data_IF_833362710072
#
_entry.id   IF_833362710072
#
_cell.length_a   1.000
_cell.length_b   1.000
_cell.length_c   1.000
_cell.angle_alpha   90.00
_cell.angle_beta   90.00
_cell.angle_gamma   90.00
#
_symmetry.space_group_name_H-M   'P 1'
#
loop_
_entity.id
_entity.type
_entity.pdbx_description
1 polymer ?
#
# COMPACT_ATOMS: atom_id res chain seq x y z
N UNK A 1 17.72 -15.67 -12.24
CA UNK A 1 17.34 -14.89 -11.13
C UNK A 1 17.19 -13.49 -11.86
N UNK A 2 18.29 -13.33 -12.76
CA UNK A 2 18.28 -12.07 -13.37
C UNK A 2 16.78 -12.13 -14.41
N UNK A 3 16.05 -12.48 -15.21
CA UNK A 3 15.29 -11.98 -15.91
C UNK A 3 14.32 -11.18 -15.09
N UNK A 4 13.87 -12.20 -13.37
CA UNK A 4 12.84 -11.94 -12.60
C UNK A 4 12.82 -10.43 -12.18
N UNK A 5 14.52 -9.92 -11.55
CA UNK A 5 15.03 -8.98 -11.61
C UNK A 5 14.70 -7.82 -12.53
N UNK A 6 15.31 -8.12 -13.71
CA UNK A 6 15.10 -7.14 -14.99
C UNK A 6 13.84 -6.94 -15.00
N UNK A 7 12.39 -7.61 -15.37
CA UNK A 7 11.52 -7.56 -14.94
C UNK A 7 10.56 -6.33 -13.70
N UNK A 8 11.02 -7.33 -12.63
CA UNK A 8 10.55 -5.89 -11.40
C UNK A 8 11.35 -4.97 -11.92
N UNK A 9 12.49 -4.50 -12.42
CA UNK A 9 12.89 -3.14 -12.76
C UNK A 9 12.10 -2.22 -13.64
N UNK A 10 11.98 -2.78 -14.63
CA UNK A 10 11.03 -2.69 -15.64
C UNK A 10 9.79 -2.10 -15.20
N UNK A 11 8.67 -3.30 -14.63
CA UNK A 11 7.27 -3.05 -13.76
C UNK A 11 7.65 -1.88 -12.70
N UNK A 12 8.57 -1.55 -12.16
CA UNK A 12 8.65 -0.52 -10.96
C UNK A 12 9.03 1.09 -12.09
N UNK A 13 9.89 0.62 -12.69
CA UNK A 13 9.92 1.86 -13.65
C UNK A 13 9.14 2.08 -14.91
N UNK A 14 8.46 1.22 -15.05
CA UNK A 14 7.07 1.94 -15.91
C UNK A 14 5.46 2.58 -14.86
N UNK A 15 5.85 1.95 -13.74
CA UNK A 15 4.81 2.59 -12.73
C UNK A 15 5.34 4.16 -12.11
N UNK A 16 6.59 3.90 -12.22
CA UNK A 16 7.05 5.63 -11.49
C UNK A 16 6.99 6.51 -12.94
N UNK A 17 7.05 6.11 -14.25
CA UNK A 17 6.76 6.95 -15.43
C UNK A 17 5.30 7.27 -15.08
N UNK A 18 4.40 6.33 -15.22
CA UNK A 18 2.78 7.07 -15.12
C UNK A 18 2.58 7.54 -14.04
N UNK A 19 3.07 7.95 -12.97
CA UNK A 19 2.87 8.75 -11.43
C UNK A 19 3.97 10.00 -12.05
N UNK A 20 4.20 10.35 -12.62
CA UNK A 20 5.06 11.71 -13.06
C UNK A 20 4.19 12.32 -13.81
N UNK A 21 3.94 11.65 -15.21
CA UNK A 21 2.83 11.92 -16.05
C UNK A 21 1.34 12.38 -14.99
N UNK A 22 1.08 11.82 -14.31
CA UNK A 22 -0.30 12.57 -13.75
C UNK A 22 -0.17 13.49 -12.48
N UNK A 23 1.78 13.96 -12.50
CA UNK A 23 1.73 14.98 -11.45
C UNK A 23 2.10 16.35 -11.87
N UNK A 24 1.84 16.22 -13.61
CA UNK A 24 1.90 17.04 -14.34
C UNK A 24 0.83 17.75 -14.76
N UNK A 25 -0.54 17.70 -14.20
CA UNK A 25 -1.85 18.34 -13.66
C UNK A 25 -1.54 19.44 -12.62
N UNK A 26 -0.82 20.48 -13.38
CA UNK A 26 -0.95 22.04 -13.07
C UNK A 26 -2.61 22.03 -12.39
N UNK A 27 -2.74 22.38 -11.09
CA UNK A 27 -3.62 23.25 -10.92
C UNK A 27 -5.09 23.76 -11.65
N UNK A 28 -6.01 23.23 -11.88
CA UNK A 28 -7.34 24.21 -12.84
C UNK A 28 -8.29 24.27 -11.06
N UNK A 29 -7.91 24.83 -10.30
CA UNK A 29 -8.77 25.66 -9.28
C UNK A 29 -10.69 25.66 -9.10
N UNK A 30 -10.83 24.27 -8.83
CA UNK A 30 -12.45 24.07 -8.75
C UNK A 30 -12.34 24.15 -7.30
N UNK A 31 -13.27 24.68 -6.46
CA UNK A 31 -13.37 24.75 -5.03
C UNK A 31 -14.26 23.33 -4.14
N UNK A 32 -13.25 22.05 -4.41
CA UNK A 32 -13.41 21.04 -3.90
C UNK A 32 -12.89 19.33 -4.55
N UNK A 33 -12.30 19.96 -5.71
CA UNK A 33 -11.91 18.49 -6.42
C UNK A 33 -10.52 18.14 -5.92
N UNK A 34 -9.93 18.97 -5.81
CA UNK A 34 -8.68 19.07 -5.17
C UNK A 34 -8.60 17.79 -4.04
N UNK A 35 -9.75 18.59 -3.10
CA UNK A 35 -9.61 17.55 -1.58
C UNK A 35 -9.69 15.98 -1.76
N UNK A 36 -10.58 15.68 -3.09
CA UNK A 36 -10.92 14.20 -3.05
C UNK A 36 -10.00 13.92 -4.01
N UNK A 37 -9.11 13.79 -4.65
CA UNK A 37 -8.06 13.61 -5.11
C UNK A 37 -7.02 13.12 -4.23
N UNK A 38 -6.40 14.41 -3.59
CA UNK A 38 -5.75 14.43 -2.46
C UNK A 38 -6.31 13.03 -1.43
N UNK A 39 -7.27 13.07 -0.75
CA UNK A 39 -8.08 12.23 0.02
C UNK A 39 -7.50 10.52 -0.32
N UNK A 40 -8.04 10.67 -1.42
CA UNK A 40 -7.68 9.29 -2.74
C UNK A 40 -6.78 9.30 -2.60
N UNK A 41 -5.36 9.99 -3.01
CA UNK A 41 -3.59 9.56 -2.82
C UNK A 41 -3.61 8.91 -1.13
N UNK A 42 -3.83 9.84 -0.56
CA UNK A 42 -3.63 9.44 1.15
C UNK A 42 -3.98 7.84 1.68
N UNK A 43 -5.29 7.47 1.26
CA UNK A 43 -5.22 5.97 1.64
C UNK A 43 -5.16 5.13 0.18
N UNK A 44 -5.08 5.15 -0.95
CA UNK A 44 -4.61 4.76 -2.31
C UNK A 44 -3.25 3.89 -2.17
N UNK A 45 -2.31 4.69 -2.07
CA UNK A 45 -0.86 4.75 -1.67
C UNK A 45 -0.42 3.48 -0.27
N UNK A 46 -1.24 3.90 1.00
CA UNK A 46 -0.98 2.99 1.95
C UNK A 46 -1.59 2.14 1.73
N UNK A 47 -2.76 1.78 1.16
CA UNK A 47 -3.35 0.33 1.38
C UNK A 47 -2.83 -0.31 0.17
N UNK A 48 -2.28 -0.08 -0.80
CA UNK A 48 -1.50 -1.09 -2.00
C UNK A 48 -0.18 -1.45 -0.92
N UNK A 49 0.65 -0.66 -0.64
CA UNK A 49 2.02 -0.89 0.67
C UNK A 49 1.47 -1.75 1.44
N UNK A 50 0.40 -1.70 2.03
CA UNK A 50 -0.29 -2.44 3.40
C UNK A 50 -0.66 -3.87 2.51
N UNK A 51 -1.19 -4.26 1.75
CA UNK A 51 -1.56 -5.44 0.91
C UNK A 51 -0.45 -5.89 0.64
N UNK A 52 0.70 -5.44 -0.24
CA UNK A 52 2.00 -6.07 -0.28
C UNK A 52 2.52 -6.48 0.80
N UNK A 53 2.96 -5.68 2.09
CA UNK A 53 3.61 -6.00 3.21
C UNK A 53 2.65 -7.52 3.81
N UNK A 54 1.47 -7.09 3.82
CA UNK A 54 0.38 -8.67 4.37
C UNK A 54 1.07 -10.06 3.47
N UNK A 55 1.06 -9.78 1.67
CA UNK A 55 0.67 -10.97 1.83
C UNK A 55 2.06 -11.40 1.48
N UNK A 56 3.43 -10.67 1.98
CA UNK A 56 4.64 -11.35 1.88
C UNK A 56 4.67 -11.76 3.44
N UNK A 57 3.98 -10.91 4.49
CA UNK A 57 4.46 -11.53 5.87
C UNK A 57 2.99 -12.96 6.29
N UNK A 58 2.14 -12.74 5.47
CA UNK A 58 1.36 -13.98 5.56
C UNK A 58 1.42 -15.47 4.87
N UNK A 59 2.24 -15.56 3.63
CA UNK A 59 2.89 -16.57 3.49
C UNK A 59 4.35 -17.18 4.33
N UNK A 60 4.91 -16.28 5.13
CA UNK A 60 5.79 -16.79 5.82
C UNK A 60 4.90 -17.36 7.10
N UNK A 61 4.35 -16.38 7.54
CA UNK A 61 3.21 -16.98 8.65
C UNK A 61 2.88 -18.63 8.78
N UNK A 62 2.04 -18.60 7.52
CA UNK A 62 1.07 -19.85 6.89
C UNK A 62 2.62 -21.14 6.57
N UNK A 63 3.62 -21.04 6.23
CA UNK A 63 4.55 -21.47 6.27
C UNK A 63 5.43 -21.93 8.03
N UNK A 64 5.39 -21.27 9.10
CA UNK A 64 5.75 -21.40 10.09
C UNK A 64 4.83 -21.96 10.81
N UNK A 65 3.44 -22.26 10.61
CA UNK A 65 2.28 -22.75 10.86
C UNK A 65 2.06 -24.46 10.58
N UNK A 66 2.35 -24.24 9.42
CA UNK A 66 2.72 -25.68 8.99
C UNK A 66 3.30 -26.49 9.27
N UNK A 67 4.20 -25.84 9.93
CA UNK A 67 5.46 -26.71 10.83
C UNK A 67 4.55 -26.87 12.29
N UNK A 68 4.61 -25.81 13.06
CA UNK A 68 4.41 -25.37 14.33
C UNK A 68 3.17 -24.94 14.66
N UNK A 69 2.10 -25.58 14.52
CA UNK A 69 0.79 -24.85 14.44
C UNK A 69 0.31 -24.12 16.09
N UNK A 70 1.22 -24.13 17.06
CA UNK A 70 1.11 -23.96 18.34
C UNK A 70 1.17 -22.07 18.17
N UNK A 71 1.72 -21.88 16.67
CA UNK A 71 2.22 -20.05 17.06
C UNK A 71 1.06 -19.41 16.58
N UNK A 72 -0.07 -20.09 15.92
CA UNK A 72 -0.88 -19.23 15.04
C UNK A 72 -1.27 -18.17 15.79
N UNK A 73 -1.83 -17.86 17.27
CA UNK A 73 -2.08 -16.41 17.62
C UNK A 73 -1.03 -15.60 17.60
N UNK A 74 0.62 -15.61 17.46
CA UNK A 74 1.46 -14.81 17.39
C UNK A 74 1.18 -14.74 15.81
N UNK A 75 1.65 -15.91 15.00
CA UNK A 75 1.40 -15.27 13.42
C UNK A 75 0.54 -14.50 12.57
N UNK A 76 -0.51 -14.78 13.32
CA UNK A 76 -1.99 -13.15 13.12
C UNK A 76 -1.58 -12.05 13.89
N UNK A 77 -1.12 -12.04 14.54
CA UNK A 77 -1.12 -10.41 15.23
C UNK A 77 0.50 -10.16 14.15
N UNK A 78 1.19 -10.47 14.25
CA UNK A 78 2.67 -10.25 13.06
C UNK A 78 2.02 -10.07 11.64
N UNK A 79 0.91 -10.65 11.60
CA UNK A 79 0.48 -10.28 9.54
C UNK A 79 -0.10 -8.76 9.85
N UNK A 80 -1.29 -9.13 11.32
CA UNK A 80 -2.21 -7.85 11.57
C UNK A 80 -1.35 -6.25 11.98
N UNK A 81 -0.37 -6.65 12.56
CA UNK A 81 1.15 -5.51 12.48
C UNK A 81 1.25 -5.05 11.04
N UNK A 82 1.02 -5.64 9.98
CA UNK A 82 1.76 -4.85 9.07
C UNK A 82 0.57 -4.36 8.12
N UNK A 83 -0.91 -4.13 8.73
CA UNK A 83 -2.39 -3.48 8.27
C UNK A 83 -2.13 -2.02 8.91
N UNK A 84 -1.19 -1.84 9.79
CA UNK A 84 -1.14 -0.34 10.51
C UNK A 84 -0.92 0.34 9.92
N UNK A 85 0.00 0.56 8.55
CA UNK A 85 -0.02 1.53 7.35
C UNK A 85 -1.18 1.81 6.83
N UNK A 86 -2.21 1.13 6.43
CA UNK A 86 -3.23 0.97 5.68
C UNK A 86 -4.06 2.11 7.01
N UNK A 87 -4.33 1.31 7.91
CA UNK A 87 -5.07 2.40 8.95
C UNK A 87 -4.53 3.90 8.68
N UNK A 88 -3.71 3.81 9.12
CA UNK A 88 -2.93 5.52 9.42
C UNK A 88 -3.38 6.31 7.83
N UNK A 89 -3.16 5.26 6.43
CA UNK A 89 -3.87 6.43 5.31
C UNK A 89 -4.69 6.50 5.20
N UNK A 90 -6.09 5.38 6.40
CA UNK A 90 -8.05 5.85 6.15
C UNK A 90 -7.86 7.18 7.11
N UNK A 91 -7.15 6.99 8.02
CA UNK A 91 -7.06 8.28 8.86
C UNK A 91 -7.09 9.59 8.33
N UNK A 92 -5.80 10.03 7.87
CA UNK A 92 -4.97 10.73 7.30
C UNK A 92 -5.94 11.41 5.95
N UNK A 93 -6.41 10.30 5.19
CA UNK A 93 -7.62 10.58 4.04
C UNK A 93 -8.75 10.74 4.39
N UNK A 94 -9.10 10.21 5.61
CA UNK A 94 -11.14 11.16 6.36
C UNK A 94 -10.46 12.64 7.20
N UNK A 95 -9.22 12.83 7.74
CA UNK A 95 -9.07 14.12 8.00
C UNK A 95 -8.90 14.87 6.97
N UNK A 96 -8.76 14.55 5.50
CA UNK A 96 -8.34 15.75 4.59
C UNK A 96 -9.94 15.74 3.91
N UNK A 97 -11.03 15.06 4.12
CA UNK A 97 -12.29 15.01 4.16
C UNK A 97 -13.08 15.62 4.99
N UNK A 98 -12.77 15.42 6.28
CA UNK A 98 -13.77 16.06 7.51
C UNK A 98 -12.93 16.83 8.14
N UNK A 99 -11.98 17.05 7.84
CA UNK A 99 -11.03 18.93 8.23
C UNK A 99 -11.27 19.78 6.87
#
# INVERSE_FOLDING_TARGET
>A
MVAKKVLLFFMVGLLLAGFAIAAEEEEKTTPGTDKYFAAALAIGIPALAAGYSIAVSASAALGALAEKPEVFGKAVILVAFAEAIGIYGLLVSLMILLG
#
